data_IF_626382775343
#
_entry.id   IF_626382775343
#
_cell.length_a   1.000
_cell.length_b   1.000
_cell.length_c   1.000
_cell.angle_alpha   90.00
_cell.angle_beta   90.00
_cell.angle_gamma   90.00
#
_symmetry.space_group_name_H-M   'P 1'
#
loop_
_entity.id
_entity.type
_entity.pdbx_description
1 polymer ?
#
# COMPACT_ATOMS: atom_id res chain seq x y z
N UNK A 1 -15.65 -12.78 24.07
CA UNK A 1 -15.81 -12.89 22.58
C UNK A 1 -17.23 -12.74 21.57
N UNK A 2 -17.94 -11.97 22.08
CA UNK A 2 -18.91 -11.35 21.45
C UNK A 2 -19.37 -10.11 20.78
N UNK A 3 -18.19 -9.60 20.21
CA UNK A 3 -18.39 -8.36 20.17
C UNK A 3 -18.20 -8.36 17.93
N UNK A 4 -18.58 -9.34 17.74
CA UNK A 4 -18.52 -9.40 15.64
C UNK A 4 -20.09 -9.77 15.83
N UNK A 5 -20.23 -10.89 16.89
CA UNK A 5 -22.05 -11.08 16.53
C UNK A 5 -23.16 -10.04 17.35
N UNK A 6 -22.72 -9.04 18.38
CA UNK A 6 -23.24 -7.43 18.50
C UNK A 6 -23.10 -7.17 17.66
N UNK A 7 -22.02 -7.08 17.12
CA UNK A 7 -22.03 -6.06 15.75
C UNK A 7 -22.72 -6.24 13.97
N UNK A 8 -22.85 -7.45 14.11
CA UNK A 8 -23.37 -8.48 13.43
C UNK A 8 -25.24 -7.99 13.47
N UNK A 9 -25.57 -8.13 14.97
CA UNK A 9 -26.57 -7.76 15.50
C UNK A 9 -27.41 -6.77 15.35
N UNK A 10 -26.37 -5.55 15.57
CA UNK A 10 -26.46 -4.11 15.52
C UNK A 10 -27.18 -4.12 14.15
N UNK A 11 -26.17 -4.20 12.99
CA UNK A 11 -26.02 -3.80 11.75
C UNK A 11 -27.43 -4.62 10.77
N UNK A 12 -27.89 -6.18 11.59
CA UNK A 12 -29.16 -6.46 11.41
C UNK A 12 -30.40 -6.26 11.44
N UNK A 13 -30.40 -5.05 12.59
CA UNK A 13 -31.24 -4.41 13.02
C UNK A 13 -31.43 -3.28 12.34
N UNK A 14 -30.37 -2.43 11.51
CA UNK A 14 -30.64 -1.32 10.59
C UNK A 14 -31.68 -1.64 9.62
N UNK A 15 -32.68 -0.34 9.58
CA UNK A 15 -33.59 -0.49 8.88
C UNK A 15 -32.95 -1.05 7.16
N UNK A 16 -32.43 -0.26 6.73
CA UNK A 16 -31.47 -0.55 5.49
C UNK A 16 -31.06 -2.32 5.33
N UNK A 17 -30.57 -3.07 6.27
CA UNK A 17 -30.42 -4.30 6.32
C UNK A 17 -31.70 -5.26 6.04
N UNK A 18 -32.87 -4.77 6.43
CA UNK A 18 -34.05 -5.43 6.35
C UNK A 18 -34.36 -5.33 4.68
N UNK A 19 -34.56 -4.30 4.18
CA UNK A 19 -34.58 -3.86 2.76
C UNK A 19 -33.93 -4.92 2.07
N UNK A 20 -32.56 -5.26 2.27
CA UNK A 20 -31.55 -5.82 1.45
C UNK A 20 -31.47 -7.61 1.32
N UNK A 21 -32.28 -7.99 2.71
CA UNK A 21 -32.48 -9.27 3.08
C UNK A 21 -34.11 -9.45 2.69
N UNK A 22 -35.20 -8.75 2.70
CA UNK A 22 -36.16 -8.50 1.62
C UNK A 22 -35.93 -8.95 0.02
N UNK A 23 -35.23 -7.99 -0.57
CA UNK A 23 -34.59 -8.12 -1.91
C UNK A 23 -33.69 -9.65 -2.36
N UNK A 24 -33.12 -10.17 -1.33
CA UNK A 24 -32.61 -11.11 -1.65
C UNK A 24 -33.18 -12.26 -1.49
N UNK A 25 -34.38 -12.44 -0.85
CA UNK A 25 -35.36 -13.33 -0.28
C UNK A 25 -35.91 -13.49 -1.73
N UNK A 26 -36.57 -12.20 -2.19
CA UNK A 26 -36.97 -12.19 -3.86
C UNK A 26 -35.79 -12.55 -4.88
N UNK A 27 -34.55 -12.58 -4.44
CA UNK A 27 -33.58 -12.73 -5.88
C UNK A 27 -33.03 -14.54 -5.62
N UNK A 28 -33.41 -15.26 -4.68
CA UNK A 28 -33.17 -16.55 -4.19
C UNK A 28 -34.30 -17.75 -4.92
N UNK A 29 -35.37 -16.64 -5.13
CA UNK A 29 -36.35 -17.47 -6.21
C UNK A 29 -36.36 -17.56 -7.12
N UNK A 30 -34.94 -16.71 -7.64
CA UNK A 30 -34.46 -16.53 -9.35
C UNK A 30 -33.43 -17.21 -9.84
N UNK A 31 -32.71 -18.42 -9.41
CA UNK A 31 -31.98 -18.90 -9.77
C UNK A 31 -31.00 -18.05 -10.76
N UNK A 32 -31.09 -17.55 -12.26
CA UNK A 32 -30.37 -16.79 -13.34
C UNK A 32 -29.81 -15.87 -12.62
N UNK A 33 -30.39 -15.22 -11.85
CA UNK A 33 -30.39 -13.77 -11.49
C UNK A 33 -29.40 -13.75 -10.17
N UNK A 34 -29.30 -14.68 -9.37
CA UNK A 34 -28.43 -15.17 -8.48
C UNK A 34 -27.34 -15.03 -9.24
N UNK A 35 -27.17 -16.08 -9.97
CA UNK A 35 -25.45 -16.11 -10.58
C UNK A 35 -25.59 -15.09 -11.50
N UNK A 36 -25.88 -14.30 -12.23
CA UNK A 36 -25.65 -12.82 -12.63
C UNK A 36 -24.69 -12.46 -11.58
N UNK A 37 -25.91 -11.65 -10.21
CA UNK A 37 -25.07 -10.93 -9.85
C UNK A 37 -23.93 -11.49 -8.97
N UNK A 38 -23.50 -12.73 -8.71
CA UNK A 38 -22.42 -13.42 -8.43
C UNK A 38 -21.47 -13.42 -9.46
N UNK A 39 -21.38 -13.59 -10.51
CA UNK A 39 -20.83 -13.44 -11.23
C UNK A 39 -20.16 -12.21 -12.13
N UNK A 40 -21.68 -10.56 -11.60
CA UNK A 40 -21.25 -9.50 -12.05
C UNK A 40 -20.21 -9.39 -10.53
N UNK A 41 -20.39 -9.43 -9.47
CA UNK A 41 -20.02 -9.39 -8.67
C UNK A 41 -18.60 -9.63 -8.29
N UNK A 42 -18.17 -10.98 -8.83
CA UNK A 42 -17.04 -11.71 -8.69
C UNK A 42 -16.11 -11.02 -9.65
N UNK A 43 -16.68 -10.68 -11.06
CA UNK A 43 -15.93 -9.80 -12.06
C UNK A 43 -15.70 -8.30 -11.33
N UNK A 44 -16.53 -7.17 -10.71
CA UNK A 44 -16.43 -6.30 -10.10
C UNK A 44 -15.43 -6.34 -9.15
N UNK A 45 -15.52 -7.55 -8.29
CA UNK A 45 -14.07 -7.55 -7.01
C UNK A 45 -13.18 -7.89 -7.83
N UNK A 46 -12.86 -9.06 -9.00
CA UNK A 46 -11.74 -9.11 -9.60
C UNK A 46 -10.85 -8.03 -10.49
N UNK A 47 -11.83 -7.42 -11.36
CA UNK A 47 -11.26 -5.99 -11.57
C UNK A 47 -11.06 -5.11 -10.78
N UNK A 48 -11.30 -4.58 -9.18
CA UNK A 48 -11.05 -3.96 -8.16
C UNK A 48 -9.71 -4.44 -7.78
N UNK A 49 -9.62 -5.81 -7.92
CA UNK A 49 -8.20 -6.54 -7.29
C UNK A 49 -7.26 -6.98 -8.81
N UNK A 50 -6.98 -5.96 -9.42
CA UNK A 50 -5.58 -5.84 -9.56
C UNK A 50 -4.83 -5.38 -8.22
N UNK A 51 -4.64 -6.68 -7.45
CA UNK A 51 -4.06 -6.20 -5.92
C UNK A 51 -2.45 -5.69 -6.30
N UNK A 52 -1.74 -6.22 -7.41
CA UNK A 52 -0.64 -6.07 -7.33
C UNK A 52 -0.43 -4.26 -7.72
N UNK A 53 -1.17 -3.82 -8.50
CA UNK A 53 -0.93 -2.50 -9.09
C UNK A 53 -1.70 -1.54 -8.09
N UNK A 54 -2.56 -2.05 -7.23
CA UNK A 54 -3.04 -1.16 -6.51
C UNK A 54 -2.69 -1.04 -5.07
N UNK A 55 -1.72 -2.35 -4.18
CA UNK A 55 -1.04 -2.50 -3.82
C UNK A 55 0.70 -1.64 -3.66
N UNK A 56 1.34 -1.46 -4.94
CA UNK A 56 2.36 -1.05 -5.32
C UNK A 56 2.34 0.60 -5.64
N UNK A 57 0.88 0.93 -6.21
CA UNK A 57 0.36 2.50 -5.72
C UNK A 57 0.33 3.18 -4.54
N UNK A 58 -0.19 2.07 -3.21
CA UNK A 58 -0.30 2.39 -1.88
C UNK A 58 0.84 2.58 -1.17
N UNK A 59 1.55 1.47 -1.43
CA UNK A 59 3.13 1.54 -1.12
C UNK A 59 3.93 2.43 -1.22
N UNK A 60 3.95 2.94 -3.03
CA UNK A 60 4.63 4.30 -3.12
C UNK A 60 4.03 5.94 -2.99
N UNK A 61 2.62 5.35 -2.39
CA UNK A 61 1.83 6.96 -1.69
C UNK A 61 2.69 7.08 -0.25
N UNK A 62 2.69 5.31 0.67
CA UNK A 62 3.69 5.70 1.85
C UNK A 62 4.93 5.79 1.61
N UNK A 63 5.86 5.31 0.91
CA UNK A 63 7.40 6.09 0.73
C UNK A 63 7.17 7.56 -0.04
N UNK A 64 6.29 7.76 -0.35
CA UNK A 64 6.27 9.65 -0.65
C UNK A 64 5.93 10.61 0.55
N UNK A 65 4.65 9.57 1.39
CA UNK A 65 4.57 10.23 2.56
C UNK A 65 5.75 10.25 3.71
N UNK A 66 6.67 9.10 3.80
CA UNK A 66 7.79 9.22 4.45
C UNK A 66 8.53 10.24 4.03
N UNK A 67 9.09 10.33 2.53
CA UNK A 67 9.66 11.43 2.44
C UNK A 67 9.27 13.04 3.09
N UNK A 68 7.94 13.09 2.15
CA UNK A 68 7.58 14.52 3.14
C UNK A 68 7.00 14.81 4.41
N UNK A 69 7.41 13.98 4.85
CA UNK A 69 7.69 14.09 6.75
C UNK A 69 9.07 14.31 7.15
N UNK A 70 9.76 13.40 6.78
CA UNK A 70 11.13 13.64 6.59
C UNK A 70 11.67 15.58 6.17
N UNK A 71 11.21 15.65 4.84
CA UNK A 71 11.62 17.19 4.18
C UNK A 71 10.91 18.18 4.99
N UNK A 72 9.96 18.09 5.52
CA UNK A 72 9.05 18.53 6.16
C UNK A 72 9.79 18.73 7.92
N UNK A 73 10.27 17.97 8.58
CA UNK A 73 10.81 18.01 9.72
C UNK A 73 12.53 18.87 9.67
N UNK A 74 12.95 18.23 8.90
CA UNK A 74 14.22 18.86 8.19
C UNK A 74 14.50 20.51 7.64
N UNK A 75 13.11 20.96 7.37
CA UNK A 75 12.70 22.29 7.22
C UNK A 75 13.02 22.07 5.69
N UNK A 76 13.53 21.83 4.54
CA UNK A 76 13.70 21.78 3.37
C UNK A 76 12.39 21.78 2.17
N UNK A 77 11.66 21.45 2.83
CA UNK A 77 9.90 21.67 2.28
C UNK A 77 9.31 21.71 3.49
N UNK A 78 7.94 23.13 3.44
CA UNK A 78 7.35 23.89 4.03
C UNK A 78 6.06 24.32 3.70
N UNK A 79 5.73 23.90 2.07
CA UNK A 79 4.54 24.34 1.33
C UNK A 79 3.74 23.26 1.30
N UNK A 80 2.97 22.53 2.65
CA UNK A 80 2.09 21.35 2.88
C UNK A 80 1.53 22.34 4.23
N UNK A 81 0.58 21.99 4.26
CA UNK A 81 -0.51 22.66 5.24
C UNK A 81 0.38 21.66 6.50
N UNK A 82 0.08 21.49 7.81
CA UNK A 82 0.08 20.80 9.16
C UNK A 82 -1.12 20.12 9.15
N UNK A 83 -1.96 20.34 8.71
CA UNK A 83 -3.09 19.37 8.50
C UNK A 83 -2.57 17.96 7.97
N UNK A 84 -2.23 18.34 6.74
CA UNK A 84 -1.47 16.98 5.91
C UNK A 84 -0.30 16.20 6.78
N UNK A 85 0.47 16.93 7.65
CA UNK A 85 1.75 16.14 7.80
C UNK A 85 1.41 15.53 9.34
N UNK A 86 0.23 16.06 10.02
CA UNK A 86 -0.44 15.62 10.90
C UNK A 86 -1.06 13.98 11.34
N UNK A 87 -1.80 13.80 9.51
CA UNK A 87 -2.84 13.37 9.04
C UNK A 87 -1.88 12.37 8.60
N UNK A 88 -0.52 12.68 7.86
CA UNK A 88 0.17 11.92 7.50
C UNK A 88 1.07 10.77 8.39
N UNK A 89 1.40 11.63 9.55
CA UNK A 89 1.69 10.78 10.56
C UNK A 89 0.72 9.51 10.93
N UNK A 90 -0.25 10.23 11.75
CA UNK A 90 -1.24 9.63 12.32
C UNK A 90 -1.61 8.00 10.91
N UNK A 91 -1.47 8.04 9.85
CA UNK A 91 -1.53 7.25 8.71
C UNK A 91 -0.03 5.94 8.71
N UNK A 92 1.05 6.70 8.95
CA UNK A 92 2.25 5.73 9.26
C UNK A 92 2.34 5.28 10.34
N UNK A 93 1.96 5.83 11.00
CA UNK A 93 1.93 5.51 12.86
C UNK A 93 0.74 4.07 12.89
N UNK A 94 -0.12 4.64 12.56
CA UNK A 94 -1.16 3.48 12.31
C UNK A 94 -0.68 2.26 11.54
N UNK A 95 -0.12 2.28 10.15
CA UNK A 95 0.62 1.35 9.62
C UNK A 95 1.78 0.62 10.22
N UNK A 96 2.73 1.57 11.52
CA UNK A 96 3.43 1.11 11.71
C UNK A 96 3.46 0.08 13.08
N UNK A 97 2.15 0.51 13.91
CA UNK A 97 1.59 -0.52 15.03
C UNK A 97 0.69 -1.58 14.74
N UNK A 98 0.92 -2.97 14.24
CA UNK A 98 0.02 -3.75 13.71
C UNK A 98 -0.87 -4.06 14.45
N UNK A 99 -0.67 -3.36 15.98
CA UNK A 99 -1.07 -3.85 17.22
C UNK A 99 -2.51 -3.13 18.03
N UNK A 100 -3.01 -2.19 17.72
CA UNK A 100 -3.38 -1.67 19.13
C UNK A 100 -4.89 -1.43 19.56
N UNK A 101 -5.47 -2.52 19.10
CA UNK A 101 -6.80 -2.60 18.98
C UNK A 101 -7.62 -4.12 18.65
N UNK A 102 -7.56 -5.23 17.82
CA UNK A 102 -7.97 -5.99 17.88
C UNK A 102 -7.38 -7.47 18.06
N UNK A 103 -7.15 -8.29 19.51
CA UNK A 103 -6.88 -9.67 19.41
C UNK A 103 -7.38 -10.28 18.53
N UNK A 104 -7.00 -11.57 17.84
CA UNK A 104 -7.65 -13.06 17.80
C UNK A 104 -8.40 -13.46 16.05
N UNK A 105 -7.10 -13.96 15.52
CA UNK A 105 -7.34 -14.73 14.65
C UNK A 105 -8.62 -14.19 13.18
N UNK A 106 -8.16 -13.67 12.84
CA UNK A 106 -8.47 -13.10 11.44
C UNK A 106 -7.64 -11.87 10.32
N UNK A 107 -6.25 -12.98 9.52
CA UNK A 107 -5.17 -12.29 8.84
C UNK A 107 -6.49 -11.14 7.55
N UNK A 108 -7.44 -11.36 7.34
CA UNK A 108 -7.72 -10.70 6.19
C UNK A 108 -8.43 -9.43 6.92
N UNK A 109 -8.90 -9.18 7.71
CA UNK A 109 -9.98 -7.94 8.22
C UNK A 109 -8.63 -6.62 8.81
N UNK A 110 -7.89 -6.57 9.34
CA UNK A 110 -6.87 -5.93 9.64
C UNK A 110 -6.28 -5.29 8.12
N UNK A 111 -5.83 -5.52 7.31
CA UNK A 111 -5.25 -4.95 6.01
C UNK A 111 -6.50 -4.05 5.34
N UNK A 112 -7.85 -4.20 5.73
CA UNK A 112 -8.84 -3.73 4.98
C UNK A 112 -9.14 -1.93 5.58
N UNK A 113 -8.78 -2.00 6.88
CA UNK A 113 -9.05 -1.17 7.47
C UNK A 113 -7.30 -0.17 7.23
N UNK A 114 -6.40 -0.33 6.99
CA UNK A 114 -5.67 0.37 6.97
C UNK A 114 -5.37 0.51 5.20
N UNK A 115 -6.09 -0.08 4.50
CA UNK A 115 -6.47 0.56 2.98
C UNK A 115 -7.30 1.57 2.62
N UNK A 116 -8.39 1.31 3.68
CA UNK A 116 -9.20 2.03 3.50
C UNK A 116 -8.72 3.57 3.69
N UNK A 117 -7.91 3.91 5.30
CA UNK A 117 -7.10 4.87 5.91
C UNK A 117 -6.10 5.64 4.94
N UNK A 118 -5.58 4.78 4.14
CA UNK A 118 -4.53 4.82 3.29
C UNK A 118 -5.59 5.93 1.77
N UNK A 119 -6.68 4.64 1.30
CA UNK A 119 -7.09 5.26 0.27
C UNK A 119 -7.93 6.90 0.41
N UNK A 120 -8.27 7.02 2.15
CA UNK A 120 -9.31 8.39 2.55
C UNK A 120 -8.10 9.36 2.47
N UNK A 121 -6.47 8.99 2.89
CA UNK A 121 -5.32 10.01 2.96
C UNK A 121 -5.29 10.65 1.62
N UNK A 122 -5.08 9.42 0.86
CA UNK A 122 -4.83 9.74 -0.86
C UNK A 122 -5.78 11.28 -1.20
N UNK A 123 -7.62 10.36 -1.10
CA UNK A 123 -8.76 10.84 -1.19
C UNK A 123 -8.19 12.58 -1.04
N UNK A 124 -8.30 12.91 -0.12
CA UNK A 124 -7.98 14.04 0.81
C UNK A 124 -6.99 15.45 0.78
N UNK A 125 -5.64 14.22 0.64
CA UNK A 125 -4.37 15.06 0.82
C UNK A 125 -3.93 14.94 -1.03
N UNK A 126 -4.43 14.85 -1.87
CA UNK A 126 -3.76 14.66 -3.69
C UNK A 126 -3.18 15.69 -3.99
N UNK A 127 -3.59 16.87 -3.75
CA UNK A 127 -3.18 18.43 -3.95
C UNK A 127 -1.85 18.50 -3.47
N UNK A 128 -1.60 18.50 -2.18
CA UNK A 128 -0.61 18.38 -1.21
C UNK A 128 0.56 17.63 -2.03
N UNK A 129 0.07 16.15 -1.72
CA UNK A 129 0.97 14.97 -2.50
C UNK A 129 1.33 15.63 -3.85
N UNK A 130 0.69 16.10 -4.65
CA UNK A 130 1.24 16.27 -5.99
C UNK A 130 2.05 17.33 -6.29
N UNK A 131 1.88 18.83 -5.34
CA UNK A 131 2.51 19.49 -5.18
C UNK A 131 4.11 19.36 -4.61
N UNK A 132 3.85 18.61 -3.42
CA UNK A 132 5.60 17.86 -3.26
C UNK A 132 6.20 16.92 -3.84
N UNK A 133 5.15 15.96 -4.63
CA UNK A 133 6.18 15.46 -5.87
C UNK A 133 6.27 16.14 -6.97
N UNK A 134 5.78 17.24 -7.73
CA UNK A 134 6.56 18.50 -8.26
C UNK A 134 7.84 19.57 -7.35
N UNK A 135 7.45 19.32 -6.40
CA UNK A 135 8.80 20.04 -5.85
C UNK A 135 9.80 18.90 -5.77
N UNK A 136 9.40 17.84 -5.24
CA UNK A 136 10.98 17.03 -4.96
C UNK A 136 11.62 16.53 -6.69
N UNK A 137 11.00 16.62 -7.84
CA UNK A 137 11.29 16.85 -9.06
C UNK A 137 12.20 17.40 -9.35
N UNK A 138 12.00 18.87 -9.16
CA UNK A 138 12.47 19.89 -9.59
C UNK A 138 13.94 19.90 -8.66
N UNK A 139 13.97 19.92 -7.11
CA UNK A 139 15.43 19.65 -6.00
C UNK A 139 15.79 18.61 -6.60
N UNK A 140 15.84 16.72 -7.03
CA UNK A 140 15.96 16.08 -7.34
C UNK A 140 16.86 16.38 -8.68
N UNK A 141 16.55 17.10 -9.42
CA UNK A 141 17.20 17.86 -10.54
C UNK A 141 18.93 18.58 -10.10
N UNK A 142 17.89 19.61 -9.00
CA UNK A 142 19.45 20.40 -8.89
C UNK A 142 20.38 19.57 -8.08
N UNK A 143 19.99 18.53 -7.00
CA UNK A 143 21.30 18.24 -6.46
C UNK A 143 21.54 17.09 -7.66
N UNK A 144 21.31 16.56 -8.75
CA UNK A 144 22.26 15.34 -9.44
C UNK A 144 23.52 16.27 -9.92
N UNK A 145 22.56 17.78 -10.81
CA UNK A 145 23.91 18.51 -11.31
C UNK A 145 25.78 18.98 -10.58
N UNK A 146 24.95 18.49 -9.21
CA UNK A 146 26.20 19.10 -7.91
C UNK A 146 26.86 18.16 -7.45
N UNK A 147 27.12 16.59 -7.41
CA UNK A 147 27.40 15.73 -7.24
C UNK A 147 28.55 14.68 -8.33
N UNK A 148 30.29 15.35 -8.06
CA UNK A 148 30.98 15.06 -8.71
C UNK A 148 30.80 13.08 -8.48
N UNK A 149 30.95 11.95 -9.79
CA UNK A 149 30.87 11.06 -9.48
C UNK A 149 31.68 10.00 -8.55
N UNK A 150 31.28 9.40 -7.49
CA UNK A 150 31.57 9.29 -6.28
C UNK A 150 30.07 8.12 -5.79
N UNK A 151 30.02 7.15 -6.26
CA UNK A 151 28.74 6.18 -5.41
C UNK A 151 28.03 5.52 -6.71
N UNK A 152 29.00 5.10 -7.94
CA UNK A 152 28.33 3.34 -8.58
C UNK A 152 29.10 2.27 -8.10
N UNK A 153 28.33 2.01 -7.08
CA UNK A 153 29.61 0.74 -6.88
C UNK A 153 28.42 -0.40 -7.93
N UNK A 154 30.08 -1.10 -8.63
CA UNK A 154 29.37 -1.69 -9.79
C UNK A 154 28.91 -3.12 -9.35
N UNK A 155 27.72 -3.24 -10.83
CA UNK A 155 26.96 -4.55 -10.93
C UNK A 155 27.92 -5.83 -10.86
N UNK A 156 28.13 -7.12 -9.67
CA UNK A 156 29.35 -7.52 -9.63
C UNK A 156 27.90 -9.13 -10.44
N UNK A 157 28.39 -9.08 -11.75
CA UNK A 157 28.27 -10.43 -12.39
C UNK A 157 29.22 -11.47 -12.10
N UNK A 158 28.80 -12.55 -11.20
CA UNK A 158 29.23 -13.52 -11.08
C UNK A 158 28.65 -15.06 -12.29
N UNK A 159 28.73 -14.75 -13.60
CA UNK A 159 29.14 -16.01 -14.53
C UNK A 159 29.85 -17.24 -13.67
N UNK A 160 29.21 -17.75 -13.38
CA UNK A 160 30.26 -19.27 -12.73
C UNK A 160 31.00 -19.97 -14.07
N UNK A 161 32.38 -19.84 -13.93
CA UNK A 161 33.62 -20.28 -14.81
C UNK A 161 34.31 -21.02 -14.20
N UNK A 162 34.35 -22.59 -13.85
CA UNK A 162 34.73 -23.63 -13.71
C UNK A 162 36.31 -23.41 -14.91
N UNK A 163 37.17 -23.43 -14.23
CA UNK A 163 38.68 -24.24 -14.45
C UNK A 163 39.84 -23.93 -13.41
N UNK A 164 39.74 -25.06 -12.67
CA UNK A 164 41.01 -25.01 -11.98
C UNK A 164 42.18 -24.29 -12.86
N UNK A 165 43.87 -24.32 -11.77
CA UNK A 165 44.49 -23.33 -12.33
C UNK A 165 45.70 -24.53 -13.11
N UNK A 166 46.23 -24.31 -14.09
CA UNK A 166 47.44 -24.51 -14.32
C UNK A 166 48.41 -24.45 -13.76
N UNK A 167 49.49 -25.67 -12.67
CA UNK A 167 50.50 -25.55 -11.80
C UNK A 167 51.70 -26.07 -12.92
N UNK A 168 52.97 -25.57 -13.39
CA UNK A 168 54.08 -25.05 -13.89
C UNK A 168 54.84 -26.55 -13.74
N UNK A 169 55.47 -26.93 -14.88
CA UNK A 169 57.14 -27.77 -14.53
C UNK A 169 57.72 -26.80 -13.76
N UNK A 170 58.27 -27.70 -13.02
CA UNK A 170 59.34 -27.60 -12.44
C UNK A 170 60.61 -28.79 -12.58
N UNK A 171 61.18 -28.62 -13.14
CA UNK A 171 62.80 -29.63 -13.09
C UNK A 171 63.31 -30.18 -12.23
N UNK A 172 64.05 -31.26 -12.39
CA UNK A 172 65.23 -31.36 -11.47
C UNK A 172 65.47 -32.51 -11.90
N UNK A 173 66.88 -33.46 -12.31
CA UNK A 173 67.63 -33.80 -12.41
C UNK A 173 67.48 -35.82 -12.75
#
# INVERSE_FOLDING_TARGET
MSSLVEKGLSISKNALFSVFLNKAGKLLGRPFKVILVLNETAEKLASKESGDNKFKQLFSVARTLIRLVRNYVSGDYRQVETSTIVSGLGVLLYVLSPVDLVPDFIPVVGFLDDLALISWFVGKFQGELTRFREWETTHAAEEADDIPAAAQKPSGSYTKAENLPAVAEIGHS
#
